data_IF_289865552046
#
_entry.id   IF_289865552046
#
_cell.length_a   1.000
_cell.length_b   1.000
_cell.length_c   1.000
_cell.angle_alpha   90.00
_cell.angle_beta   90.00
_cell.angle_gamma   90.00
#
_symmetry.space_group_name_H-M   'P 1'
#
loop_
_entity.id
_entity.type
_entity.pdbx_description
1 polymer ?
#
# COMPACT_ATOMS: atom_id res chain seq x y z
N UNK A 1 65.52 -48.96 21.14
CA UNK A 1 65.08 -49.27 19.92
C UNK A 1 64.07 -48.33 19.63
N UNK A 2 64.31 -47.52 19.00
CA UNK A 2 65.35 -46.84 18.42
C UNK A 2 64.53 -45.14 17.55
N UNK A 3 65.17 -44.52 17.48
CA UNK A 3 65.68 -43.39 16.54
C UNK A 3 65.01 -43.37 15.11
N UNK A 4 64.82 -42.27 14.90
CA UNK A 4 64.56 -41.69 13.75
C UNK A 4 64.42 -42.15 12.59
N UNK A 5 63.18 -40.97 11.29
CA UNK A 5 63.74 -40.44 10.45
C UNK A 5 62.65 -39.72 9.72
N UNK A 6 62.89 -38.45 9.45
CA UNK A 6 62.10 -37.69 8.16
C UNK A 6 62.78 -38.53 6.95
N UNK A 7 62.38 -38.08 5.37
CA UNK A 7 63.19 -37.11 4.91
C UNK A 7 62.23 -36.14 3.78
N UNK A 8 62.91 -35.27 3.87
CA UNK A 8 62.85 -33.82 2.76
C UNK A 8 63.10 -34.42 1.22
N UNK A 9 62.35 -34.33 -0.04
CA UNK A 9 63.11 -33.99 -1.12
C UNK A 9 61.84 -33.52 -1.86
N UNK A 10 61.57 -31.99 -2.30
CA UNK A 10 62.05 -31.34 -3.11
C UNK A 10 61.87 -31.94 -5.03
N UNK A 11 61.10 -31.11 -5.41
CA UNK A 11 61.23 -31.32 -7.22
C UNK A 11 60.91 -29.73 -7.53
N UNK A 12 61.41 -28.77 -8.63
CA UNK A 12 61.55 -27.72 -8.70
C UNK A 12 60.55 -28.01 -10.43
N UNK A 13 59.63 -26.95 -10.31
CA UNK A 13 59.08 -26.83 -11.85
C UNK A 13 58.20 -25.60 -12.66
N UNK A 14 58.93 -24.44 -12.83
CA UNK A 14 59.24 -23.39 -13.92
C UNK A 14 57.24 -22.76 -14.17
N UNK A 15 57.22 -21.90 -13.91
CA UNK A 15 56.47 -20.42 -14.12
C UNK A 15 56.65 -20.82 -16.15
N UNK A 16 55.25 -20.41 -16.24
CA UNK A 16 54.86 -19.68 -17.55
C UNK A 16 53.85 -18.40 -17.81
N UNK A 17 54.10 -17.47 -17.46
CA UNK A 17 53.32 -16.39 -17.78
C UNK A 17 52.67 -16.15 -19.41
N UNK A 18 52.11 -15.56 -19.59
CA UNK A 18 52.03 -14.98 -20.93
C UNK A 18 51.73 -13.50 -20.48
N UNK A 19 52.43 -12.40 -21.22
CA UNK A 19 52.57 -11.16 -21.41
C UNK A 19 51.88 -10.84 -22.69
N UNK A 20 50.74 -9.71 -22.75
CA UNK A 20 50.75 -8.00 -23.23
C UNK A 20 49.73 -8.03 -24.33
N UNK A 21 49.08 -7.14 -25.06
CA UNK A 21 48.28 -7.05 -25.81
C UNK A 21 46.93 -6.56 -25.95
N UNK A 22 45.97 -5.24 -25.90
CA UNK A 22 46.02 -4.33 -26.49
C UNK A 22 45.03 -3.15 -25.85
N UNK A 23 46.07 -1.82 -25.63
CA UNK A 23 44.92 -0.97 -25.41
C UNK A 23 44.16 -0.13 -26.28
N UNK A 24 42.99 0.55 -25.94
CA UNK A 24 42.18 1.33 -26.08
C UNK A 24 41.01 1.04 -26.32
N UNK A 25 40.05 2.57 -25.56
CA UNK A 25 40.41 3.94 -25.35
C UNK A 25 39.38 4.18 -24.16
N UNK A 26 39.72 5.75 -23.81
CA UNK A 26 39.01 6.71 -23.59
C UNK A 26 37.74 6.68 -23.17
N UNK A 27 36.99 7.22 -22.03
CA UNK A 27 35.67 7.78 -21.73
C UNK A 27 35.12 7.86 -20.20
N UNK A 28 35.76 8.83 -19.80
CA UNK A 28 34.95 9.24 -18.57
C UNK A 28 35.38 10.71 -18.39
N UNK A 29 34.65 11.65 -17.55
CA UNK A 29 33.11 11.30 -17.10
C UNK A 29 32.62 13.25 -17.29
N UNK A 30 30.85 13.19 -16.64
CA UNK A 30 30.18 13.83 -16.05
C UNK A 30 28.84 14.15 -16.13
N UNK A 31 27.80 13.88 -14.71
CA UNK A 31 28.81 14.43 -13.27
C UNK A 31 27.52 14.06 -12.35
N UNK A 32 27.97 14.37 -11.36
CA UNK A 32 27.54 15.02 -10.03
C UNK A 32 26.60 16.19 -10.02
N UNK A 33 25.72 16.07 -9.39
CA UNK A 33 25.64 16.10 -7.84
C UNK A 33 24.14 16.03 -7.40
N UNK A 34 23.84 15.44 -6.20
CA UNK A 34 22.50 15.88 -5.25
C UNK A 34 22.65 14.65 -4.29
N UNK A 35 22.25 15.44 -2.81
CA UNK A 35 23.13 14.18 -1.52
C UNK A 35 21.90 13.55 -0.94
N UNK A 36 22.15 12.81 -0.39
CA UNK A 36 21.58 12.16 0.57
C UNK A 36 20.65 10.97 0.47
N UNK A 37 21.30 9.35 0.29
CA UNK A 37 20.72 8.26 0.62
C UNK A 37 20.68 7.22 -0.46
N UNK A 38 21.41 6.43 -0.66
CA UNK A 38 21.54 5.41 -1.57
C UNK A 38 20.28 4.67 -1.50
N UNK A 39 19.18 4.41 -2.63
CA UNK A 39 18.04 3.61 -2.81
C UNK A 39 18.09 2.45 -2.15
N UNK A 40 17.66 2.49 -1.02
CA UNK A 40 17.34 0.93 -0.69
C UNK A 40 17.60 0.02 -1.60
N UNK A 41 18.51 -0.81 -1.64
CA UNK A 41 18.93 -2.07 -2.95
C UNK A 41 18.64 -3.29 -2.33
N UNK A 42 16.89 -3.51 -2.84
CA UNK A 42 16.94 -5.15 -2.82
C UNK A 42 17.84 -6.06 -3.19
N UNK A 43 18.99 -6.16 -2.36
CA UNK A 43 19.57 -7.18 -2.34
C UNK A 43 19.45 -8.19 -3.62
N UNK A 44 19.90 -8.14 -4.70
CA UNK A 44 19.82 -9.14 -5.77
C UNK A 44 20.90 -10.14 -5.65
N UNK A 45 20.87 -11.33 -5.09
CA UNK A 45 21.98 -12.23 -5.55
C UNK A 45 21.46 -12.76 -6.53
N UNK A 46 22.49 -12.81 -7.47
CA UNK A 46 22.31 -13.44 -8.96
C UNK A 46 21.11 -13.21 -9.92
N UNK A 47 21.27 -11.76 -9.84
CA UNK A 47 19.73 -11.30 -10.70
C UNK A 47 18.38 -11.94 -10.56
N UNK A 48 18.45 -12.77 -9.45
CA UNK A 48 16.63 -13.00 -9.28
C UNK A 48 15.67 -12.05 -8.10
N UNK A 49 14.71 -11.90 -8.38
CA UNK A 49 13.80 -11.34 -7.50
C UNK A 49 13.01 -12.29 -6.64
N UNK A 50 13.41 -12.42 -5.62
CA UNK A 50 12.52 -13.51 -4.36
C UNK A 50 11.05 -12.45 -4.79
N UNK A 51 10.22 -13.73 -4.56
CA UNK A 51 8.99 -13.39 -4.03
C UNK A 51 8.87 -13.36 -2.69
N UNK A 52 7.78 -11.90 -2.12
CA UNK A 52 7.70 -11.91 -0.57
C UNK A 52 7.50 -12.76 0.46
N UNK A 53 6.52 -13.69 -0.14
CA UNK A 53 6.60 -15.17 0.67
C UNK A 53 7.70 -15.70 1.10
N UNK A 54 8.12 -15.98 0.28
CA UNK A 54 9.31 -16.46 0.02
C UNK A 54 11.24 -16.51 0.92
N UNK A 55 10.97 -14.89 1.28
CA UNK A 55 11.60 -14.37 1.95
C UNK A 55 11.21 -14.02 3.40
N UNK A 56 10.12 -13.78 4.27
CA UNK A 56 9.09 -13.94 4.75
C UNK A 56 9.99 -14.51 6.42
N UNK A 57 10.67 -13.91 7.06
CA UNK A 57 10.78 -14.00 8.75
C UNK A 57 12.73 -14.74 8.63
N UNK A 58 12.97 -15.01 7.20
CA UNK A 58 14.44 -15.12 6.72
C UNK A 58 15.50 -14.22 7.15
N UNK A 59 15.34 -12.89 7.69
CA UNK A 59 16.18 -12.27 7.99
C UNK A 59 17.23 -11.17 6.40
N UNK A 60 16.29 -11.64 5.79
CA UNK A 60 16.99 -10.81 4.16
C UNK A 60 16.63 -9.33 4.31
N UNK A 61 16.76 -8.47 3.89
CA UNK A 61 16.89 -6.82 3.96
C UNK A 61 15.41 -6.42 3.44
N UNK A 62 15.19 -7.02 2.17
CA UNK A 62 13.60 -6.99 1.72
C UNK A 62 12.62 -7.40 2.32
N UNK A 63 12.75 -8.36 3.24
CA UNK A 63 11.80 -9.06 4.29
C UNK A 63 11.43 -7.78 5.37
N UNK A 64 12.19 -6.96 5.34
CA UNK A 64 12.29 -5.33 6.61
C UNK A 64 11.50 -4.45 5.77
N UNK A 65 12.17 -4.68 4.02
CA UNK A 65 11.04 -3.41 3.82
C UNK A 65 9.60 -3.74 3.38
N UNK A 66 9.16 -4.62 3.22
CA UNK A 66 7.99 -5.29 3.03
C UNK A 66 6.96 -5.67 3.62
N UNK A 67 5.59 -5.87 4.57
CA UNK A 67 5.09 -6.28 5.60
C UNK A 67 4.16 -7.22 5.52
N UNK A 68 3.54 -7.81 4.59
CA UNK A 68 2.26 -8.81 4.60
C UNK A 68 1.33 -8.51 5.84
N UNK A 69 0.11 -7.79 4.88
CA UNK A 69 -1.54 -7.68 4.94
C UNK A 69 -2.31 -8.52 4.45
N UNK A 70 -2.83 -9.49 4.95
CA UNK A 70 -3.51 -10.35 4.27
C UNK A 70 -3.24 -10.96 3.36
N UNK A 71 -3.22 -11.11 1.93
CA UNK A 71 -3.01 -11.76 0.53
C UNK A 71 -2.44 -10.49 -0.38
N UNK A 72 -1.72 -9.62 0.69
CA UNK A 72 -1.09 -8.52 -0.23
C UNK A 72 -0.29 -7.80 0.75
N UNK A 73 1.05 -6.82 -0.04
CA UNK A 73 1.92 -6.67 0.87
C UNK A 73 2.32 -4.99 0.89
N UNK A 74 2.48 -4.14 2.07
CA UNK A 74 2.90 -3.36 1.96
C UNK A 74 4.24 -2.51 1.88
N UNK A 75 4.40 -1.61 1.65
CA UNK A 75 5.80 -0.70 1.35
C UNK A 75 6.46 0.13 2.74
N UNK A 76 7.06 -0.94 3.97
CA UNK A 76 7.23 0.31 5.20
C UNK A 76 7.74 1.41 4.89
N UNK A 77 8.78 1.91 3.93
CA UNK A 77 9.05 2.85 3.70
C UNK A 77 8.18 3.93 3.20
N UNK A 78 7.58 3.40 2.31
CA UNK A 78 6.70 4.47 1.86
C UNK A 78 5.27 4.60 2.60
N UNK A 79 5.34 3.51 3.37
CA UNK A 79 3.73 4.25 4.35
C UNK A 79 4.51 5.04 5.03
N UNK A 80 5.84 5.34 5.94
CA UNK A 80 6.24 6.15 6.78
C UNK A 80 6.58 7.46 6.08
N UNK A 81 6.64 7.43 5.31
CA UNK A 81 6.57 9.05 4.16
C UNK A 81 5.02 9.52 3.64
N UNK A 82 4.01 8.61 4.50
CA UNK A 82 2.07 8.99 3.96
C UNK A 82 2.03 8.52 2.69
N UNK A 83 2.36 7.63 2.21
CA UNK A 83 2.53 7.10 1.06
C UNK A 83 2.08 5.75 0.86
N UNK A 84 0.80 5.45 0.60
CA UNK A 84 0.48 4.16 0.13
C UNK A 84 0.69 3.26 -1.15
N UNK A 85 1.73 2.33 -0.53
CA UNK A 85 2.10 1.35 -2.08
C UNK A 85 1.96 0.31 -1.69
N UNK A 86 0.40 -0.60 -2.32
CA UNK A 86 0.33 -1.93 -2.09
C UNK A 86 0.67 -2.80 -3.17
N UNK A 87 1.31 -4.04 -2.83
CA UNK A 87 2.12 -4.83 -4.08
C UNK A 87 1.75 -6.20 -3.72
N UNK A 88 1.37 -7.21 -5.15
CA UNK A 88 1.40 -8.48 -4.98
C UNK A 88 2.87 -8.96 -4.40
N UNK A 89 3.02 -10.10 -3.75
CA UNK A 89 4.28 -11.24 -3.17
C UNK A 89 4.99 -11.10 -4.58
N UNK A 90 4.84 -11.33 -5.51
CA UNK A 90 5.64 -10.80 -6.72
C UNK A 90 5.87 -9.34 -7.02
N UNK A 91 5.92 -8.72 -6.23
CA UNK A 91 6.66 -7.08 -6.09
C UNK A 91 5.58 -6.32 -7.35
N UNK A 92 4.88 -7.09 -8.26
CA UNK A 92 3.83 -5.92 -8.67
C UNK A 92 2.80 -5.17 -8.09
N UNK A 93 2.60 -3.89 -8.32
CA UNK A 93 1.59 -2.45 -7.80
C UNK A 93 0.35 -3.55 -7.72
N UNK A 94 -0.12 -3.30 -6.60
CA UNK A 94 -1.91 -3.47 -6.30
C UNK A 94 -2.22 -1.81 -6.71
N UNK A 95 -2.65 -1.76 -8.31
CA UNK A 95 -3.37 0.23 -7.68
C UNK A 95 -2.22 1.03 -7.80
N UNK A 96 -2.71 2.52 -8.12
CA UNK A 96 -1.89 3.63 -8.11
C UNK A 96 -1.22 3.59 -6.59
N UNK A 97 -0.26 4.46 -6.34
CA UNK A 97 0.60 4.98 -5.28
C UNK A 97 -0.52 6.18 -4.78
N UNK A 98 -1.15 6.22 -3.78
CA UNK A 98 -1.98 7.10 -3.18
C UNK A 98 -1.17 8.00 -1.86
N UNK A 99 -1.32 9.23 -1.70
CA UNK A 99 -0.93 10.08 -0.14
C UNK A 99 -2.12 9.31 0.55
N UNK A 100 -2.15 8.85 2.01
CA UNK A 100 -2.72 9.27 2.73
C UNK A 100 -2.76 10.29 4.14
N UNK A 101 -3.50 10.28 4.76
CA UNK A 101 -3.41 10.77 6.24
C UNK A 101 -2.43 10.52 6.94
N UNK A 102 -2.43 11.53 8.03
CA UNK A 102 -1.13 10.48 9.30
C UNK A 102 -1.82 9.88 10.34
N UNK A 103 -3.77 9.88 10.27
CA UNK A 103 -4.33 9.42 11.04
C UNK A 103 -4.73 7.81 10.54
N UNK A 104 -4.64 8.09 9.28
CA UNK A 104 -4.48 7.06 8.33
C UNK A 104 -3.29 5.61 8.36
N UNK A 105 -2.41 6.92 8.59
CA UNK A 105 -1.24 5.69 8.44
C UNK A 105 -0.67 5.41 9.80
N UNK A 106 -1.75 5.68 11.05
CA UNK A 106 -1.23 5.30 12.26
C UNK A 106 -2.18 3.98 11.94
N UNK A 107 -3.49 3.94 11.29
CA UNK A 107 -4.37 3.27 11.61
C UNK A 107 -3.65 1.57 10.66
N UNK A 108 -3.12 1.94 9.48
CA UNK A 108 -2.16 1.23 9.00
C UNK A 108 -1.33 0.43 9.70
N UNK A 109 -0.23 1.48 10.08
CA UNK A 109 0.88 0.67 11.14
C UNK A 109 0.15 -0.14 11.97
N UNK A 110 -0.67 -0.09 12.78
CA UNK A 110 -1.42 -0.48 13.99
C UNK A 110 -1.95 -2.13 13.25
N UNK A 111 -2.85 -1.98 12.07
CA UNK A 111 -3.13 -3.08 11.94
C UNK A 111 -1.83 -4.14 10.64
N UNK A 112 -0.74 -3.27 9.87
CA UNK A 112 0.42 -3.98 9.52
C UNK A 112 0.97 -4.36 10.95
N UNK A 113 1.50 -4.26 12.00
CA UNK A 113 2.65 -4.88 13.14
C UNK A 113 1.34 -5.70 14.39
N UNK A 114 0.15 -5.00 14.85
CA UNK A 114 -0.88 -5.02 15.47
C UNK A 114 -1.74 -6.60 15.32
N UNK A 115 -1.85 -5.98 13.91
CA UNK A 115 -3.00 -7.32 13.36
C UNK A 115 -4.18 -6.49 14.25
N UNK A 116 -4.79 -5.87 14.77
CA UNK A 116 -5.71 -4.86 15.45
C UNK A 116 -5.80 -3.70 14.73
N UNK A 117 -7.64 -3.18 15.20
CA UNK A 117 -8.27 -2.09 14.08
C UNK A 117 -8.91 -1.99 15.74
N UNK A 118 -8.89 -0.79 15.90
CA UNK A 118 -9.45 0.65 16.90
C UNK A 118 -10.63 0.83 15.77
N UNK A 119 -11.53 0.27 16.48
CA UNK A 119 -13.08 1.20 16.05
C UNK A 119 -13.41 2.57 16.05
N UNK A 120 -12.82 3.10 17.35
CA UNK A 120 -12.32 4.04 17.38
C UNK A 120 -11.82 5.48 16.60
N UNK A 121 -10.71 4.73 16.47
CA UNK A 121 -9.70 5.72 15.55
C UNK A 121 -10.24 4.84 14.06
N UNK A 122 -11.38 4.55 13.81
CA UNK A 122 -12.07 4.84 12.29
C UNK A 122 -13.13 5.50 12.45
N UNK A 123 -13.59 5.64 13.11
CA UNK A 123 -14.53 6.46 13.66
C UNK A 123 -14.15 8.15 13.92
N UNK A 124 -13.01 8.16 13.61
CA UNK A 124 -12.06 9.80 13.86
C UNK A 124 -11.73 10.20 12.23
N UNK A 125 -11.48 8.97 11.75
CA UNK A 125 -10.79 9.69 10.03
C UNK A 125 -12.05 10.05 9.30
N UNK A 126 -11.03 10.60 7.93
CA UNK A 126 -12.18 11.64 7.53
C UNK A 126 -12.64 10.77 6.38
N UNK A 127 -14.14 11.13 5.62
CA UNK A 127 -14.80 10.32 5.31
C UNK A 127 -13.84 9.67 3.88
N UNK A 128 -13.09 10.53 3.25
CA UNK A 128 -12.22 9.78 2.02
C UNK A 128 -11.13 8.73 2.96
N UNK A 129 -10.47 8.61 4.03
CA UNK A 129 -9.68 8.35 4.36
C UNK A 129 -10.46 6.97 4.75
N UNK A 130 -11.29 7.01 5.50
CA UNK A 130 -12.65 5.45 5.85
C UNK A 130 -12.81 4.97 4.62
N UNK A 131 -13.15 5.41 3.36
CA UNK A 131 -13.03 4.87 2.06
C UNK A 131 -12.16 4.11 1.52
N UNK A 132 -11.06 4.98 1.86
CA UNK A 132 -9.85 4.49 1.35
C UNK A 132 -9.17 3.06 2.23
N UNK A 133 -9.32 3.12 3.36
CA UNK A 133 -9.11 2.65 4.17
C UNK A 133 -10.21 0.99 3.89
N UNK A 134 -11.13 1.00 3.67
CA UNK A 134 -12.42 0.19 3.13
C UNK A 134 -11.71 -0.38 1.56
N UNK A 135 -10.87 0.15 0.86
CA UNK A 135 -10.77 -0.23 -0.18
C UNK A 135 -9.32 -1.20 -0.31
N UNK A 136 -8.84 -1.02 1.05
CA UNK A 136 -7.53 -1.57 1.27
C UNK A 136 -7.68 -2.63 2.14
N UNK A 137 -9.04 -2.60 2.90
CA UNK A 137 -9.25 -4.17 3.50
C UNK A 137 -9.80 -4.82 2.58
N UNK A 138 -10.57 -4.85 1.18
CA UNK A 138 -11.01 -5.59 0.28
C UNK A 138 -9.62 -6.32 -0.77
N UNK A 139 -9.19 -5.22 -0.82
CA UNK A 139 -7.67 -5.34 -1.91
C UNK A 139 -6.78 -6.44 -1.26
N UNK A 140 -6.58 -6.35 0.04
CA UNK A 140 -5.85 -7.04 0.70
C UNK A 140 -6.57 -8.07 1.45
N UNK A 141 -7.63 -8.73 1.15
CA UNK A 141 -8.67 -9.41 1.79
C UNK A 141 -8.76 -9.32 3.44
N UNK A 142 -8.18 -8.85 4.30
CA UNK A 142 -8.69 -8.88 5.29
C UNK A 142 -9.62 -8.76 5.74
N UNK A 143 -10.39 -8.23 5.57
CA UNK A 143 -12.15 -8.26 5.97
C UNK A 143 -13.00 -9.30 6.64
N UNK A 144 -12.47 -10.43 6.03
CA UNK A 144 -13.17 -11.45 6.96
C UNK A 144 -12.32 -12.35 8.06
N UNK A 145 -10.97 -11.32 8.72
CA UNK A 145 -10.37 -11.87 9.38
C UNK A 145 -10.99 -11.11 10.62
N UNK A 146 -11.70 -10.06 10.66
CA UNK A 146 -12.35 -9.34 11.79
C UNK A 146 -13.86 -10.10 11.88
N UNK A 147 -13.84 -10.04 13.23
CA UNK A 147 -15.47 -10.05 13.79
C UNK A 147 -16.82 -9.32 13.70
N UNK A 148 -16.21 -8.14 13.51
CA UNK A 148 -16.98 -7.15 13.46
C UNK A 148 -16.75 -6.05 11.79
N UNK A 149 -17.97 -6.16 11.52
CA UNK A 149 -17.66 -5.43 9.93
C UNK A 149 -18.24 -3.84 10.18
N UNK A 150 -16.97 -3.05 9.61
CA UNK A 150 -16.57 -1.85 9.84
C UNK A 150 -17.85 -1.37 9.12
N UNK A 151 -18.48 -0.05 9.64
CA UNK A 151 -19.74 0.77 9.38
C UNK A 151 -19.38 1.11 8.08
N UNK A 152 -20.23 1.35 7.22
CA UNK A 152 -20.08 2.18 6.19
C UNK A 152 -19.92 3.57 6.28
N UNK A 153 -19.01 4.36 6.16
CA UNK A 153 -18.75 5.56 6.13
C UNK A 153 -20.36 6.80 5.66
N UNK A 154 -20.61 6.32 4.44
CA UNK A 154 -22.00 6.66 3.82
C UNK A 154 -23.24 6.35 4.56
N UNK A 155 -23.32 5.29 5.38
CA UNK A 155 -24.40 4.56 5.97
C UNK A 155 -25.47 5.94 6.16
N UNK A 156 -25.15 6.78 7.21
CA UNK A 156 -25.80 8.06 7.36
C UNK A 156 -25.96 8.84 6.65
N UNK A 157 -25.55 9.14 5.44
CA UNK A 157 -26.26 9.59 4.73
C UNK A 157 -27.50 9.31 3.30
N UNK A 158 -26.94 8.34 3.25
CA UNK A 158 -27.87 7.44 3.01
C UNK A 158 -28.97 6.98 3.23
N UNK A 159 -28.92 6.99 5.01
CA UNK A 159 -29.95 7.02 5.82
C UNK A 159 -31.18 7.96 5.76
N UNK A 160 -30.38 9.13 6.04
CA UNK A 160 -31.18 10.93 6.33
C UNK A 160 -31.36 10.98 4.58
N UNK A 161 -30.84 10.52 3.35
CA UNK A 161 -31.54 10.61 2.21
C UNK A 161 -32.74 10.01 1.98
N UNK A 162 -32.53 8.76 2.72
CA UNK A 162 -33.80 7.76 2.36
C UNK A 162 -34.91 7.91 3.38
N UNK A 163 -34.80 9.21 4.38
CA UNK A 163 -36.14 9.26 5.26
C UNK A 163 -36.64 10.80 4.54
N UNK A 164 -35.83 11.61 4.33
CA UNK A 164 -36.09 13.00 3.41
C UNK A 164 -37.18 12.32 2.27
N UNK A 165 -36.72 11.75 1.44
CA UNK A 165 -37.17 11.12 0.56
C UNK A 165 -38.35 10.49 0.45
N UNK A 166 -38.26 9.75 1.76
CA UNK A 166 -39.82 9.20 1.87
C UNK A 166 -40.80 10.44 2.40
N UNK A 167 -40.18 10.85 3.07
CA UNK A 167 -41.08 12.29 3.75
C UNK A 167 -41.70 13.09 2.45
N UNK A 168 -40.95 13.49 1.26
CA UNK A 168 -41.71 13.66 0.07
C UNK A 168 -42.54 13.16 -0.59
N UNK A 169 -41.98 11.62 -0.59
CA UNK A 169 -42.75 10.52 -1.42
C UNK A 169 -44.23 10.71 -0.25
N UNK A 170 -44.28 10.59 0.80
CA UNK A 170 -45.54 10.69 1.15
C UNK A 170 -46.31 12.14 1.29
N UNK A 171 -45.84 13.32 0.91
CA UNK A 171 -46.52 14.34 0.21
C UNK A 171 -46.37 15.79 1.44
N UNK A 172 -45.20 15.56 2.09
CA UNK A 172 -44.97 16.59 3.26
C UNK A 172 -43.76 17.35 2.55
N UNK A 173 -44.23 18.51 1.83
CA UNK A 173 -43.66 20.01 0.86
C UNK A 173 -43.30 20.89 2.17
N UNK A 174 -42.68 20.53 3.52
CA UNK A 174 -42.41 21.27 4.20
C UNK A 174 -40.68 21.64 3.46
N UNK A 175 -40.92 23.20 3.62
CA UNK A 175 -39.89 23.64 2.67
C UNK A 175 -38.12 23.61 3.01
N UNK A 176 -38.02 23.12 4.65
CA UNK A 176 -37.09 22.76 5.52
C UNK A 176 -36.33 21.58 5.05
N UNK A 177 -37.76 20.62 5.11
CA UNK A 177 -37.07 19.28 3.99
C UNK A 177 -36.66 19.11 2.71
N UNK A 178 -37.47 20.19 2.08
CA UNK A 178 -37.29 20.41 0.53
C UNK A 178 -35.67 20.65 0.35
N UNK A 179 -35.37 21.85 1.19
CA UNK A 179 -33.97 22.36 0.86
C UNK A 179 -33.23 21.38 1.96
N UNK A 180 -33.31 20.76 2.49
CA UNK A 180 -32.54 19.66 3.13
C UNK A 180 -32.13 18.69 2.42
N UNK A 181 -32.90 18.45 1.82
CA UNK A 181 -32.98 17.04 0.78
C UNK A 181 -32.54 17.41 -0.23
N UNK A 182 -32.36 18.53 -1.45
CA UNK A 182 -31.58 19.53 -2.43
C UNK A 182 -30.22 18.98 -1.97
N UNK A 183 -29.71 19.59 -0.65
CA UNK A 183 -27.96 19.52 -0.14
C UNK A 183 -27.75 18.11 -0.19
N UNK A 184 -28.89 17.42 0.10
CA UNK A 184 -28.51 15.75 0.22
C UNK A 184 -28.59 15.38 -1.12
N UNK A 185 -29.50 15.09 -1.84
CA UNK A 185 -28.99 14.78 -2.94
C UNK A 185 -28.23 15.15 -4.06
N UNK A 186 -27.37 16.51 -3.72
CA UNK A 186 -25.72 16.90 -4.46
C UNK A 186 -24.89 16.54 -3.89
N UNK A 187 -24.57 15.67 -2.87
CA UNK A 187 -23.91 14.96 -1.88
C UNK A 187 -23.94 14.09 -1.57
N UNK A 188 -25.02 12.98 -2.15
CA UNK A 188 -25.40 11.85 -2.53
C UNK A 188 -24.82 11.58 -4.32
N UNK A 189 -25.02 11.54 -5.35
CA UNK A 189 -24.59 12.48 -6.42
C UNK A 189 -23.70 12.53 -6.74
N UNK A 190 -22.73 13.74 -5.95
CA UNK A 190 -21.09 13.84 -5.80
C UNK A 190 -20.43 12.48 -5.83
N UNK A 191 -20.83 11.77 -4.26
CA UNK A 191 -20.61 10.58 -3.90
C UNK A 191 -20.68 9.10 -5.09
N UNK A 192 -21.56 9.29 -5.77
CA UNK A 192 -21.72 8.26 -6.67
C UNK A 192 -22.47 7.46 -6.11
N UNK A 193 -23.11 7.99 -5.05
CA UNK A 193 -24.39 7.08 -4.19
C UNK A 193 -25.64 6.60 -4.92
N UNK A 194 -26.23 7.75 -5.92
CA UNK A 194 -27.32 7.80 -6.83
C UNK A 194 -26.73 7.78 -8.45
N UNK A 195 -27.76 7.28 -9.31
CA UNK A 195 -27.26 7.73 -10.90
C UNK A 195 -27.64 8.54 -11.39
N UNK A 196 -27.74 9.26 -12.54
CA UNK A 196 -27.77 10.40 -13.33
C UNK A 196 -29.79 10.56 -13.60
N UNK A 197 -30.04 9.38 -13.63
CA UNK A 197 -31.52 9.15 -13.48
C UNK A 197 -32.46 9.38 -12.65
N UNK A 198 -31.96 8.87 -11.23
CA UNK A 198 -32.75 9.22 -9.84
C UNK A 198 -32.45 10.18 -9.85
N UNK A 199 -31.13 10.91 -9.87
CA UNK A 199 -30.61 12.62 -9.59
C UNK A 199 -31.60 13.37 -9.94
N UNK A 200 -32.64 13.37 -11.32
CA UNK A 200 -32.73 14.13 -11.92
C UNK A 200 -34.24 13.92 -11.69
N UNK A 201 -35.11 12.90 -11.28
CA UNK A 201 -36.58 12.44 -11.22
C UNK A 201 -36.58 13.28 -9.91
N UNK A 202 -35.43 13.25 -9.04
CA UNK A 202 -35.71 14.10 -7.62
C UNK A 202 -35.82 15.64 -7.86
N UNK A 203 -34.60 16.27 -8.39
CA UNK A 203 -34.59 17.26 -8.70
C UNK A 203 -35.74 17.95 -9.47
N UNK A 204 -36.66 17.26 -10.64
CA UNK A 204 -37.40 17.78 -11.25
C UNK A 204 -38.73 18.00 -10.03
N UNK A 205 -38.79 17.04 -9.30
CA UNK A 205 -39.87 16.83 -7.99
C UNK A 205 -39.70 18.11 -7.19
N UNK A 206 -38.82 18.75 -7.25
CA UNK A 206 -38.60 19.90 -5.92
C UNK A 206 -38.40 21.22 -6.24
N UNK A 207 -38.22 21.45 -8.12
CA UNK A 207 -38.85 22.81 -8.88
C UNK A 207 -40.27 22.71 -8.93
#
# INVERSE_FOLDING_TARGET
>A
MGVNATPSTSDMGVNATPSTSEMAGVGRPKGSTGPTGPPYQTITRKGKVYNLNDIQGTGLASAYIYKQIGSKFIRIPDLNQNKLNIVYASRKKVGPIREISEELQKMLKDLVYNQDISQAAYDELSIDDQKLFKEVLAATHIQHAFKDELPDPMSNLRMEYQKLKGELMLGNDNPSIIKQLKTITVDMYANRLIGDSEFKDIIVRLI
#
